data_IF_322232229354
#
_entry.id   IF_322232229354
#
_cell.length_a   1.000
_cell.length_b   1.000
_cell.length_c   1.000
_cell.angle_alpha   90.00
_cell.angle_beta   90.00
_cell.angle_gamma   90.00
#
_symmetry.space_group_name_H-M   'P 1'
#
loop_
_entity.id
_entity.type
_entity.pdbx_description
1 polymer ?
#
# COMPACT_ATOMS: atom_id res chain seq x y z
N UNK A 1 20.91 39.83 -11.28
CA UNK A 1 19.15 39.63 -10.61
C UNK A 1 19.23 38.42 -10.81
N UNK A 2 18.52 37.72 -9.42
CA UNK A 2 18.04 36.04 -9.01
C UNK A 2 16.77 36.54 -9.13
N UNK A 3 16.08 35.78 -10.12
CA UNK A 3 14.50 35.57 -10.68
C UNK A 3 14.06 35.20 -9.18
N UNK A 4 13.46 35.97 -8.44
CA UNK A 4 12.48 35.20 -7.65
C UNK A 4 10.80 34.83 -8.64
N UNK A 5 10.84 33.27 -8.00
CA UNK A 5 9.30 32.81 -8.34
C UNK A 5 8.63 31.87 -7.48
N UNK A 6 7.38 31.84 -7.33
CA UNK A 6 6.64 31.20 -6.80
C UNK A 6 6.69 29.66 -6.88
N UNK A 7 7.16 29.18 -5.83
CA UNK A 7 6.73 27.42 -5.89
C UNK A 7 5.81 26.85 -4.62
N UNK A 8 5.27 25.84 -5.42
CA UNK A 8 3.87 25.11 -4.47
C UNK A 8 4.21 23.76 -5.17
N UNK A 9 4.26 22.77 -3.67
CA UNK A 9 4.30 21.71 -3.68
C UNK A 9 3.80 21.19 -2.31
N UNK A 10 2.80 20.11 -2.55
CA UNK A 10 2.18 19.14 -1.38
C UNK A 10 2.33 17.67 -1.02
N UNK A 11 1.62 17.56 0.03
CA UNK A 11 1.67 16.29 0.75
C UNK A 11 0.70 15.66 1.28
N UNK A 12 0.65 14.28 1.09
CA UNK A 12 -0.88 13.67 1.94
C UNK A 12 -0.37 12.93 3.38
N UNK A 13 -1.12 12.23 3.85
CA UNK A 13 -0.85 11.56 5.26
C UNK A 13 -0.75 10.31 4.65
N UNK A 14 -0.69 8.94 5.75
CA UNK A 14 -0.27 8.01 5.03
C UNK A 14 -1.73 7.17 4.82
N UNK A 15 -2.95 7.79 5.48
CA UNK A 15 -4.56 7.47 5.28
C UNK A 15 -5.02 7.91 3.59
N UNK A 16 -4.36 8.65 3.48
CA UNK A 16 -4.50 9.12 2.08
C UNK A 16 -5.15 7.70 0.87
N UNK A 17 -5.78 7.58 0.34
CA UNK A 17 -6.47 6.43 -0.23
C UNK A 17 -5.52 5.49 -1.37
N UNK A 18 -4.74 6.28 -2.03
CA UNK A 18 -3.50 6.31 -3.42
C UNK A 18 -2.47 6.20 -2.13
N UNK A 19 -2.05 6.75 -1.27
CA UNK A 19 -1.09 6.25 -0.05
C UNK A 19 -0.93 4.93 0.20
N UNK A 20 -2.29 4.83 0.56
CA UNK A 20 -2.76 3.29 1.13
C UNK A 20 -2.07 2.40 0.44
N UNK A 21 -2.51 2.50 -0.65
CA UNK A 21 -2.49 1.87 -2.12
C UNK A 21 -1.03 1.15 -2.39
N UNK A 22 -0.46 2.08 -1.84
CA UNK A 22 0.94 1.86 -1.98
C UNK A 22 1.85 1.33 -1.08
N UNK A 23 1.43 1.78 -0.05
CA UNK A 23 1.73 0.99 1.77
C UNK A 23 1.57 -0.23 1.16
N UNK A 24 0.07 -0.76 1.15
CA UNK A 24 0.26 -1.99 0.86
C UNK A 24 0.93 -3.17 -0.25
N UNK A 25 0.98 -2.16 -1.33
CA UNK A 25 1.81 -2.54 -2.79
C UNK A 25 3.41 -3.55 -2.12
N UNK A 26 3.82 -1.98 -1.22
CA UNK A 26 5.26 -2.19 -0.61
C UNK A 26 5.39 -3.24 0.17
N UNK A 27 4.50 -3.33 1.43
CA UNK A 27 4.40 -4.34 2.72
C UNK A 27 4.06 -5.78 2.05
N UNK A 28 3.13 -6.05 0.28
CA UNK A 28 3.68 -7.45 -0.27
C UNK A 28 4.82 -7.54 -0.97
N UNK A 29 5.51 -6.60 -1.23
CA UNK A 29 6.66 -6.78 -1.55
C UNK A 29 7.83 -7.05 -1.02
N UNK A 30 7.43 -6.39 0.45
CA UNK A 30 8.52 -6.88 1.58
C UNK A 30 8.47 -8.60 2.22
N UNK A 31 7.30 -8.97 1.90
CA UNK A 31 6.63 -10.24 2.61
C UNK A 31 7.54 -10.82 1.65
N UNK A 32 7.08 -10.99 0.39
CA UNK A 32 7.94 -11.74 -0.85
C UNK A 32 9.15 -11.59 -0.89
N UNK A 33 10.34 -10.48 -0.84
CA UNK A 33 12.10 -10.37 -0.55
C UNK A 33 11.92 -10.82 0.16
N UNK A 34 11.53 -10.85 1.68
CA UNK A 34 12.08 -11.30 3.11
C UNK A 34 12.09 -13.08 2.94
N UNK A 35 11.25 -13.53 1.93
CA UNK A 35 11.58 -15.03 1.83
C UNK A 35 12.17 -15.25 0.71
N UNK A 36 11.69 -14.76 -0.45
CA UNK A 36 12.82 -15.30 -1.56
C UNK A 36 13.05 -13.68 -2.07
N UNK A 37 14.59 -13.23 -1.76
CA UNK A 37 15.30 -11.91 -2.08
C UNK A 37 15.94 -11.78 -3.43
N UNK A 38 15.51 -12.75 -4.63
CA UNK A 38 15.32 -13.23 -6.11
C UNK A 38 14.15 -13.17 -6.78
N UNK A 39 12.67 -12.72 -6.17
CA UNK A 39 11.49 -12.67 -6.69
C UNK A 39 11.74 -11.51 -7.49
N UNK A 40 10.67 -11.63 -8.50
CA UNK A 40 9.97 -10.03 -9.18
C UNK A 40 8.78 -10.04 -9.06
N UNK A 41 8.46 -8.97 -8.70
CA UNK A 41 6.94 -8.43 -7.78
C UNK A 41 6.75 -7.41 -8.68
N UNK A 42 5.61 -7.47 -9.28
CA UNK A 42 5.07 -6.26 -9.80
C UNK A 42 3.03 -6.43 -8.88
N UNK A 43 3.15 -5.76 -7.83
CA UNK A 43 1.94 -5.32 -7.25
C UNK A 43 1.30 -4.60 -7.21
N UNK A 44 -0.12 -4.12 -7.93
CA UNK A 44 -0.90 -3.23 -8.02
C UNK A 44 -2.13 -3.35 -6.79
N UNK A 45 -2.13 -2.27 -6.23
CA UNK A 45 -3.31 -2.05 -5.16
C UNK A 45 -4.37 -0.96 -6.22
N UNK A 46 -6.47 -1.51 -5.31
CA UNK A 46 -6.83 -0.46 -5.62
C UNK A 46 -7.69 -0.59 -4.87
N UNK A 47 -7.77 0.43 -3.80
CA UNK A 47 -8.92 0.77 -2.98
C UNK A 47 -10.00 1.29 -3.50
N UNK A 48 -10.88 1.25 -2.80
CA UNK A 48 -12.34 1.67 -2.77
C UNK A 48 -13.14 1.15 -1.87
N UNK A 49 -14.57 1.79 -1.08
CA UNK A 49 -15.10 1.75 -0.09
C UNK A 49 -15.35 0.15 0.06
N UNK A 50 -14.84 -0.06 1.25
CA UNK A 50 -15.17 -1.71 1.65
C UNK A 50 -14.14 -2.63 0.85
N UNK A 51 -13.25 -1.93 0.25
CA UNK A 51 -12.40 -3.03 -0.74
C UNK A 51 -11.33 -2.42 -1.24
N UNK A 52 -10.46 -3.81 -1.05
CA UNK A 52 -9.07 -3.40 -1.33
C UNK A 52 -9.23 -4.60 -2.69
N UNK A 53 -8.53 -4.71 -3.98
CA UNK A 53 -7.85 -5.37 -4.92
C UNK A 53 -6.75 -5.22 -5.16
N UNK A 54 -5.66 -6.73 -4.78
CA UNK A 54 -4.45 -7.27 -4.98
C UNK A 54 -4.45 -7.57 -6.71
N UNK A 55 -3.89 -7.02 -7.05
CA UNK A 55 -3.39 -7.45 -8.42
C UNK A 55 -1.83 -7.48 -9.17
N UNK A 56 -1.81 -7.80 -10.35
CA UNK A 56 0.24 -7.85 -11.26
C UNK A 56 0.19 -8.98 -11.04
N UNK A 57 1.81 -9.43 -11.35
CA UNK A 57 2.41 -10.50 -10.79
C UNK A 57 3.53 -10.43 -10.62
N UNK A 58 3.32 -11.52 -9.96
CA UNK A 58 4.91 -11.99 -8.62
C UNK A 58 4.96 -13.45 -9.41
N UNK A 59 6.81 -13.33 -9.18
CA UNK A 59 7.69 -14.54 -9.51
C UNK A 59 8.36 -14.78 -8.58
N UNK A 60 7.86 -16.04 -7.58
CA UNK A 60 8.58 -15.94 -6.14
C UNK A 60 8.03 -17.84 -5.78
N UNK A 61 9.25 -17.74 -5.30
CA UNK A 61 8.76 -19.08 -4.30
C UNK A 61 8.46 -18.87 -2.72
N UNK A 62 7.91 -17.54 -2.35
CA UNK A 62 7.51 -17.15 -1.11
C UNK A 62 6.24 -17.80 -1.30
N UNK A 63 5.37 -18.21 0.01
CA UNK A 63 4.30 -18.81 0.30
C UNK A 63 4.04 -17.34 0.87
N UNK A 64 3.19 -16.48 0.52
CA UNK A 64 2.43 -15.12 1.55
C UNK A 64 0.89 -15.41 1.81
N UNK A 65 0.53 -14.74 2.82
CA UNK A 65 -1.06 -14.61 2.53
C UNK A 65 -1.25 -13.26 2.47
N UNK A 66 -1.22 -12.61 1.19
CA UNK A 66 -1.99 -11.23 0.45
C UNK A 66 -2.64 -10.85 1.42
N UNK A 67 -4.04 -11.39 1.81
CA UNK A 67 -4.74 -10.96 2.41
C UNK A 67 -4.95 -10.47 3.48
N UNK A 68 -3.76 -11.22 4.71
CA UNK A 68 -3.76 -10.66 5.79
C UNK A 68 -2.31 -9.49 5.74
N UNK A 69 -1.48 -9.56 5.27
CA UNK A 69 -0.56 -8.67 4.99
C UNK A 69 -1.28 -7.07 5.01
N UNK A 70 -2.31 -7.47 3.71
CA UNK A 70 -3.15 -5.89 3.55
C UNK A 70 -3.81 -5.65 4.47
N UNK A 71 -4.70 -6.51 4.92
CA UNK A 71 -4.89 -6.47 6.22
C UNK A 71 -4.16 -5.67 7.57
N UNK A 72 -3.20 -6.22 7.93
CA UNK A 72 -2.10 -5.71 8.87
C UNK A 72 -1.65 -4.19 8.22
N UNK A 73 -1.54 -3.58 7.15
CA UNK A 73 -1.03 -2.74 6.76
C UNK A 73 -2.50 -1.36 6.91
N UNK A 74 -3.28 -2.07 6.87
CA UNK A 74 -4.65 -0.73 6.90
C UNK A 74 -4.51 -0.65 7.95
N UNK A 75 -4.71 -1.47 9.30
CA UNK A 75 -4.55 -1.57 10.55
C UNK A 75 -3.58 -0.57 10.92
N UNK A 76 -2.16 -0.89 10.72
CA UNK A 76 -0.92 -0.27 11.37
C UNK A 76 -1.31 1.09 10.61
N UNK A 77 -2.39 1.57 9.69
CA UNK A 77 -2.51 2.93 9.24
C UNK A 77 -3.39 3.52 9.98
N UNK A 78 -3.86 2.62 10.61
CA UNK A 78 -5.04 3.27 11.36
C UNK A 78 -6.84 2.84 10.92
N UNK A 79 -6.68 2.59 10.17
CA UNK A 79 -8.22 1.93 9.55
C UNK A 79 -9.02 0.60 9.99
N UNK A 80 -9.83 0.69 11.52
CA UNK A 80 -9.78 -0.08 12.32
C UNK A 80 -11.32 -0.26 12.82
N UNK A 81 -12.26 0.63 11.86
CA UNK A 81 -14.00 1.01 12.12
C UNK A 81 -14.61 1.52 10.68
N UNK A 82 -15.59 0.72 10.32
CA UNK A 82 -16.13 1.29 9.29
C UNK A 82 -16.71 2.92 9.48
N UNK A 83 -17.00 3.19 10.99
CA UNK A 83 -17.31 4.83 11.26
C UNK A 83 -16.06 5.95 10.65
N UNK A 84 -15.01 5.57 10.65
CA UNK A 84 -13.80 6.31 10.11
C UNK A 84 -13.57 6.54 8.40
N UNK A 85 -14.62 5.14 7.69
CA UNK A 85 -14.67 5.32 6.64
C UNK A 85 -14.15 4.03 5.82
N UNK A 86 -13.58 3.26 6.24
CA UNK A 86 -12.53 2.02 6.24
C UNK A 86 -12.25 1.17 7.50
N UNK A 87 -12.39 -0.02 7.40
CA UNK A 87 -12.10 -1.13 8.30
C UNK A 87 -10.93 -2.49 7.55
N UNK A 88 -10.14 -2.34 8.30
CA UNK A 88 -8.92 -3.55 8.24
C UNK A 88 -9.44 -4.98 8.83
N UNK A 89 -10.59 -4.89 9.51
CA UNK A 89 -10.66 -6.50 10.34
C UNK A 89 -11.50 -7.12 8.97
#
# INVERSE_FOLDING_TARGET
MTRQFVFSSESVGAGHPDKMADNISDAILDAVLRTDPKARVACEVLVKTGMVVVAGEITSHAHIDYSQVARDTILDIGYDDDAIGFDGR
#
